data_IF_452120019100
#
_entry.id   IF_452120019100
#
_cell.length_a   1.000
_cell.length_b   1.000
_cell.length_c   1.000
_cell.angle_alpha   90.00
_cell.angle_beta   90.00
_cell.angle_gamma   90.00
#
_symmetry.space_group_name_H-M   'P 1'
#
loop_
_entity.id
_entity.type
_entity.pdbx_description
1 polymer ?
#
# COMPACT_ATOMS: atom_id res chain seq x y z
N UNK A 1 -0.99 13.39 -21.32
CA UNK A 1 -0.76 12.08 -20.61
C UNK A 1 -1.19 11.97 -19.56
N UNK A 2 -0.73 10.88 -18.69
CA UNK A 2 -1.47 11.16 -17.37
C UNK A 2 -0.05 10.66 -16.36
N UNK A 3 -0.11 11.27 -15.02
CA UNK A 3 1.14 11.73 -13.79
C UNK A 3 0.78 10.18 -13.35
N UNK A 4 1.89 9.53 -13.16
CA UNK A 4 1.85 8.74 -11.99
C UNK A 4 2.83 8.84 -11.13
N UNK A 5 2.90 8.02 -9.77
CA UNK A 5 3.71 7.72 -9.07
C UNK A 5 2.95 6.03 -8.44
N UNK A 6 4.45 4.87 -8.46
CA UNK A 6 4.16 3.69 -8.60
C UNK A 6 5.14 3.53 -7.22
N UNK A 7 5.30 2.48 -6.12
CA UNK A 7 5.81 2.00 -5.37
C UNK A 7 5.92 0.36 -5.64
N UNK A 8 6.74 -0.15 -5.37
CA UNK A 8 6.96 -1.68 -5.36
C UNK A 8 6.43 -1.74 -3.57
N UNK A 9 5.16 -2.26 -3.11
CA UNK A 9 5.13 -2.75 -1.91
C UNK A 9 6.42 -4.24 -1.68
N UNK A 10 6.53 -5.41 -2.52
CA UNK A 10 6.67 -6.27 -2.22
C UNK A 10 7.35 -7.42 -3.70
N UNK A 11 8.83 -8.03 -3.87
CA UNK A 11 8.86 -8.96 -4.34
C UNK A 11 8.26 -9.91 -4.06
N UNK A 12 7.15 -10.48 -4.48
CA UNK A 12 7.19 -11.89 -4.37
C UNK A 12 7.75 -12.97 -5.00
N UNK A 13 8.46 -14.12 -4.07
CA UNK A 13 9.41 -14.59 -4.40
C UNK A 13 8.30 -16.31 -4.72
N UNK A 14 7.37 -16.22 -4.74
CA UNK A 14 6.70 -17.87 -5.58
C UNK A 14 5.48 -17.51 -6.42
N UNK A 15 4.27 -18.81 -7.01
CA UNK A 15 3.60 -17.96 -8.45
C UNK A 15 1.95 -18.53 -7.67
N UNK A 16 1.89 -17.98 -6.07
CA UNK A 16 0.63 -17.96 -5.63
C UNK A 16 0.49 -19.28 -4.29
N UNK A 17 -0.81 -18.75 -4.03
CA UNK A 17 -1.11 -20.00 -2.91
C UNK A 17 -0.88 -21.70 -3.81
N UNK A 18 -0.99 -22.69 -3.26
CA UNK A 18 -1.18 -24.12 -3.89
C UNK A 18 -1.79 -24.35 -4.92
N UNK A 19 -3.28 -23.77 -4.94
CA UNK A 19 -4.11 -24.01 -6.04
C UNK A 19 -3.52 -23.07 -6.79
N UNK A 20 -3.20 -21.84 -6.86
CA UNK A 20 -2.53 -20.90 -8.40
C UNK A 20 -1.56 -22.13 -8.64
N UNK A 21 -0.27 -22.64 -7.90
CA UNK A 21 0.70 -23.53 -8.20
C UNK A 21 0.43 -24.10 -9.00
N UNK A 22 -0.64 -24.80 -8.83
CA UNK A 22 -1.18 -26.47 -9.64
C UNK A 22 -1.63 -25.70 -10.99
N UNK A 23 -2.68 -24.79 -10.50
CA UNK A 23 -2.97 -24.04 -12.07
C UNK A 23 -1.69 -23.28 -13.26
N UNK A 24 -0.72 -22.58 -12.63
CA UNK A 24 0.14 -22.34 -13.31
C UNK A 24 1.74 -23.55 -13.89
N UNK A 25 0.45 -24.77 -13.53
CA UNK A 25 1.92 -25.92 -14.08
C UNK A 25 2.92 -25.96 -14.14
N UNK A 26 3.40 -25.36 -12.63
CA UNK A 26 5.09 -25.15 -12.34
C UNK A 26 6.11 -24.01 -12.98
N UNK A 27 5.28 -22.98 -13.31
CA UNK A 27 5.80 -22.36 -13.76
C UNK A 27 6.88 -21.29 -13.24
N UNK A 28 7.74 -20.97 -13.05
CA UNK A 28 8.74 -19.91 -12.17
C UNK A 28 8.38 -18.51 -12.25
N UNK A 29 8.36 -18.05 -10.95
CA UNK A 29 8.22 -16.90 -10.87
C UNK A 29 9.79 -15.74 -11.27
N UNK A 30 9.28 -15.51 -12.96
CA UNK A 30 10.62 -14.32 -13.03
C UNK A 30 10.24 -12.89 -12.91
N UNK A 31 9.19 -12.68 -12.08
CA UNK A 31 8.89 -11.04 -12.52
C UNK A 31 7.63 -10.86 -11.26
N UNK A 32 7.84 -10.70 -9.77
CA UNK A 32 6.57 -10.38 -9.22
C UNK A 32 6.73 -9.51 -8.63
N UNK A 33 6.22 -8.37 -9.18
CA UNK A 33 6.06 -7.05 -8.19
C UNK A 33 4.58 -6.56 -7.56
N UNK A 34 4.79 -6.45 -6.42
CA UNK A 34 3.32 -6.03 -6.22
C UNK A 34 3.42 -4.57 -5.54
N UNK A 35 2.27 -3.62 -6.06
CA UNK A 35 2.40 -2.40 -5.58
C UNK A 35 1.62 -1.46 -5.43
N UNK A 36 1.97 -0.45 -4.95
CA UNK A 36 0.76 0.51 -5.12
C UNK A 36 0.64 1.39 -6.23
N UNK A 37 -0.51 2.32 -6.16
CA UNK A 37 0.08 3.28 -7.24
C UNK A 37 -0.92 4.82 -7.32
N UNK A 38 -0.68 5.89 -7.59
CA UNK A 38 -1.78 6.96 -7.71
C UNK A 38 -1.14 7.06 -8.93
N UNK A 39 -2.71 7.47 -9.60
CA UNK A 39 -2.42 7.75 -11.11
C UNK A 39 -3.34 9.24 -11.13
N UNK A 40 -2.72 10.13 -11.84
CA UNK A 40 -3.54 11.74 -11.74
C UNK A 40 -3.63 12.28 -13.01
N UNK A 41 -4.87 12.52 -13.89
CA UNK A 41 -4.94 13.85 -14.83
C UNK A 41 -4.44 15.00 -14.77
N UNK A 42 -3.95 15.26 -13.61
CA UNK A 42 -3.40 16.65 -13.84
C UNK A 42 -1.69 16.53 -12.98
N UNK A 43 -0.85 16.98 -12.98
CA UNK A 43 0.50 17.05 -12.55
C UNK A 43 0.17 16.13 -10.79
N UNK A 44 0.81 15.33 -10.50
CA UNK A 44 1.08 14.80 -9.33
C UNK A 44 2.23 15.45 -8.72
N UNK A 45 2.65 16.13 -7.42
CA UNK A 45 3.31 16.99 -6.88
C UNK A 45 3.95 16.69 -6.01
N UNK A 46 5.17 16.76 -5.30
CA UNK A 46 5.79 16.45 -4.36
C UNK A 46 5.45 14.83 -3.84
N UNK A 47 5.63 13.81 -4.59
CA UNK A 47 5.59 12.79 -4.46
C UNK A 47 6.62 12.06 -3.37
N UNK A 48 5.29 11.07 -2.52
CA UNK A 48 5.85 10.75 -1.13
C UNK A 48 5.45 9.38 -0.92
N UNK A 49 6.36 8.29 0.06
CA UNK A 49 6.20 7.14 0.07
C UNK A 49 6.56 6.52 2.39
N UNK A 50 4.77 6.53 2.85
CA UNK A 50 5.49 5.78 4.14
C UNK A 50 5.92 4.28 4.06
N UNK A 51 6.38 3.22 4.56
CA UNK A 51 6.49 1.97 4.59
C UNK A 51 5.71 1.85 6.02
N UNK A 52 5.02 0.80 6.31
CA UNK A 52 4.57 -0.19 7.46
C UNK A 52 5.43 -1.27 7.44
N UNK A 53 5.84 -1.04 8.76
CA UNK A 53 6.44 -2.47 9.22
C UNK A 53 5.42 -3.46 9.60
N UNK A 54 6.47 -4.48 9.19
CA UNK A 54 5.50 -5.91 9.44
C UNK A 54 6.24 -7.05 10.00
N UNK A 55 7.92 -6.41 10.75
CA UNK A 55 9.05 -7.51 11.37
C UNK A 55 9.27 -8.45 10.10
N UNK A 56 9.14 -8.33 8.51
CA UNK A 56 9.32 -9.30 7.81
C UNK A 56 8.49 -10.51 7.86
N UNK A 57 7.40 -10.57 8.17
CA UNK A 57 6.44 -11.62 8.25
C UNK A 57 6.28 -12.56 7.40
N UNK A 58 5.77 -11.06 5.78
CA UNK A 58 5.63 -12.07 5.01
C UNK A 58 6.95 -13.07 4.16
N UNK A 59 8.31 -13.05 4.54
CA UNK A 59 9.36 -13.32 4.17
C UNK A 59 9.06 -15.23 4.87
N UNK A 60 8.53 -15.57 5.90
CA UNK A 60 8.73 -16.26 6.54
C UNK A 60 7.48 -17.65 5.88
N UNK A 61 8.29 -19.07 5.85
CA UNK A 61 8.09 -19.95 5.40
C UNK A 61 6.28 -20.66 5.67
N UNK A 62 5.82 -20.28 6.64
CA UNK A 62 4.69 -20.52 7.43
C UNK A 62 3.26 -19.48 6.38
N UNK A 63 3.97 -18.84 5.48
CA UNK A 63 2.67 -18.05 5.02
C UNK A 63 2.37 -18.79 3.63
N UNK A 64 2.70 -19.67 3.09
CA UNK A 64 2.64 -20.12 2.19
C UNK A 64 2.50 -19.07 0.65
N UNK A 65 3.42 -18.11 0.93
CA UNK A 65 3.49 -16.74 -0.32
C UNK A 65 4.44 -16.12 0.31
N UNK A 66 5.68 -16.38 0.20
CA UNK A 66 6.91 -15.62 0.48
C UNK A 66 7.18 -14.33 -0.12
N UNK A 67 7.28 -13.16 0.66
CA UNK A 67 7.76 -11.97 -0.10
C UNK A 67 8.79 -11.13 0.56
N UNK A 68 9.49 -10.56 -0.54
CA UNK A 68 10.26 -9.61 0.19
C UNK A 68 10.00 -8.25 0.43
N UNK A 69 9.47 -6.89 1.50
CA UNK A 69 8.85 -6.07 1.47
C UNK A 69 7.88 -5.79 2.67
N UNK A 70 7.38 -4.93 2.23
CA UNK A 70 6.25 -4.56 3.09
C UNK A 70 5.03 -3.53 2.35
N UNK A 71 3.63 -3.47 2.94
CA UNK A 71 2.63 -2.02 2.65
C UNK A 71 3.17 -1.17 2.91
N UNK A 72 2.26 -0.43 2.33
CA UNK A 72 2.91 0.89 2.48
C UNK A 72 1.54 2.04 1.99
N UNK A 73 1.69 3.10 2.44
CA UNK A 73 1.05 4.62 1.94
C UNK A 73 1.96 5.22 0.42
N UNK A 74 1.19 5.62 -0.23
CA UNK A 74 1.97 6.58 -1.49
C UNK A 74 0.91 7.59 -1.47
N UNK A 75 1.87 8.99 -1.73
CA UNK A 75 0.83 10.10 -1.73
C UNK A 75 1.68 10.96 -2.45
N UNK A 76 1.06 12.12 -2.69
CA UNK A 76 1.57 13.49 -3.19
C UNK A 76 0.33 14.71 -3.20
N UNK A 77 0.82 15.76 -4.14
CA UNK A 77 -0.08 16.74 -3.78
C UNK A 77 -0.76 17.20 -5.37
N UNK A 78 -2.05 17.02 -5.61
CA UNK A 78 -2.25 17.47 -6.97
C UNK A 78 -3.21 19.39 -6.64
N UNK A 79 -3.04 20.19 -7.68
CA UNK A 79 -3.94 21.46 -7.77
C UNK A 79 -5.22 20.86 -7.80
N UNK A 80 -6.28 21.62 -6.90
CA UNK A 80 -7.54 21.62 -6.98
C UNK A 80 -7.89 23.17 -7.42
N UNK A 81 -8.61 23.77 -8.17
CA UNK A 81 -8.21 25.27 -8.50
C UNK A 81 -7.33 25.67 -7.87
N UNK A 82 -6.99 26.75 -7.10
CA UNK A 82 -5.69 27.51 -6.53
C UNK A 82 -5.54 26.49 -5.04
N UNK A 83 -5.73 25.41 -4.78
CA UNK A 83 -5.48 24.78 -3.48
C UNK A 83 -4.32 23.58 -3.82
N UNK A 84 -3.68 23.32 -3.23
CA UNK A 84 -3.04 22.17 -3.39
C UNK A 84 -3.45 21.39 -1.97
N UNK A 85 -4.25 19.69 -2.37
CA UNK A 85 -4.63 19.30 -1.64
C UNK A 85 -3.92 17.85 -1.95
N UNK A 86 -3.27 17.09 -1.01
CA UNK A 86 -2.92 16.08 -0.24
C UNK A 86 -3.59 14.81 -0.91
N UNK A 87 -3.01 13.88 -1.41
CA UNK A 87 -3.96 12.72 -2.09
C UNK A 87 -2.76 11.69 -1.42
N UNK A 88 -3.84 10.45 -0.82
CA UNK A 88 -3.06 9.25 -0.50
C UNK A 88 -3.51 7.83 -0.93
N UNK A 89 -2.96 7.26 -1.76
CA UNK A 89 -3.09 5.68 -2.08
C UNK A 89 -2.87 5.24 -0.21
N UNK A 90 -3.39 4.47 0.26
CA UNK A 90 -3.09 3.63 1.17
C UNK A 90 -3.35 2.11 0.92
N UNK A 91 -2.18 1.04 2.11
CA UNK A 91 -2.74 -0.26 2.23
C UNK A 91 -2.26 -0.84 2.99
N UNK A 92 -2.97 -0.89 3.83
CA UNK A 92 -2.36 -1.36 5.39
C UNK A 92 -2.31 -3.01 5.57
N UNK A 93 -1.80 -3.75 6.74
CA UNK A 93 -1.25 -5.10 7.06
C UNK A 93 -2.34 -5.76 7.36
N UNK A 94 -2.85 -6.79 6.45
CA UNK A 94 -4.03 -8.13 6.37
C UNK A 94 -3.69 -8.62 7.31
N UNK A 95 -2.67 -9.22 7.54
CA UNK A 95 -2.13 -10.04 8.68
C UNK A 95 -1.67 -9.42 10.59
N UNK A 96 -2.55 -8.22 10.44
CA UNK A 96 -2.66 -7.17 12.04
C UNK A 96 -3.27 -7.31 12.68
N UNK A 97 -3.65 -7.00 14.08
CA UNK A 97 -5.06 -7.24 14.80
C UNK A 97 -5.46 -5.51 14.39
N UNK A 98 -6.62 -5.00 14.97
CA UNK A 98 -7.67 -4.09 14.66
C UNK A 98 -6.74 -2.86 14.92
N UNK A 99 -5.97 -3.25 16.44
CA UNK A 99 -5.00 -2.52 16.77
C UNK A 99 -3.38 -1.95 16.33
N UNK A 100 -3.04 -3.13 15.58
CA UNK A 100 -2.01 -2.90 14.89
C UNK A 100 -2.24 -2.04 13.01
N UNK A 101 -3.73 -2.13 12.56
CA UNK A 101 -3.81 -1.32 11.61
C UNK A 101 -4.44 -0.11 12.06
N UNK A 102 -5.07 0.36 13.40
CA UNK A 102 -5.04 1.76 13.88
C UNK A 102 -3.45 2.38 14.22
N UNK A 103 -2.10 1.26 14.65
CA UNK A 103 -1.32 1.50 14.78
C UNK A 103 -0.19 2.58 13.68
N UNK A 104 -0.26 1.40 12.36
CA UNK A 104 -0.59 2.10 11.03
C UNK A 104 -0.94 3.46 10.48
N UNK A 105 -2.31 3.68 11.09
CA UNK A 105 -3.06 4.63 11.01
C UNK A 105 -2.64 5.80 11.01
N UNK A 106 -2.02 5.93 12.58
CA UNK A 106 -1.81 6.98 13.42
C UNK A 106 -0.50 7.19 12.57
N UNK A 107 0.58 6.35 12.06
CA UNK A 107 1.91 6.56 11.68
C UNK A 107 1.54 7.49 10.43
N UNK A 108 0.76 6.81 9.81
CA UNK A 108 0.46 7.57 8.27
C UNK A 108 0.02 9.18 8.67
N UNK A 109 -0.66 9.49 9.41
CA UNK A 109 -1.49 10.62 9.45
C UNK A 109 -0.40 11.53 10.53
N UNK A 110 0.58 11.54 11.16
CA UNK A 110 1.66 11.74 11.59
C UNK A 110 2.52 12.06 10.22
N UNK A 111 2.94 11.71 9.40
CA UNK A 111 3.98 11.68 8.07
C UNK A 111 2.88 12.63 7.61
N UNK A 112 1.81 12.52 6.80
CA UNK A 112 0.58 13.73 6.57
C UNK A 112 0.65 15.09 7.29
N UNK A 113 0.56 14.68 8.75
CA UNK A 113 0.82 16.33 9.16
C UNK A 113 2.05 17.22 8.98
N UNK A 114 3.17 16.37 9.08
CA UNK A 114 4.51 16.42 8.51
C UNK A 114 4.68 16.93 7.30
N UNK A 115 4.74 16.33 6.39
CA UNK A 115 4.52 16.63 4.80
C UNK A 115 3.92 18.03 4.79
N UNK A 116 2.39 18.36 4.96
CA UNK A 116 1.92 19.33 4.95
C UNK A 116 0.26 19.57 5.72
N UNK A 117 0.79 19.99 7.02
CA UNK A 117 -0.51 20.26 8.10
C UNK A 117 -1.60 21.18 7.77
N UNK A 118 -1.55 21.95 6.41
CA UNK A 118 -2.61 23.20 6.40
C UNK A 118 -3.15 22.72 5.35
N UNK A 119 -2.70 21.77 4.24
CA UNK A 119 -3.45 21.01 2.42
C UNK A 119 -4.60 20.06 3.27
N UNK A 120 -5.73 20.16 2.65
CA UNK A 120 -6.88 19.36 2.75
C UNK A 120 -6.46 17.61 2.16
N UNK A 121 -6.70 16.81 2.98
CA UNK A 121 -6.19 15.14 2.54
C UNK A 121 -7.29 14.85 2.47
N UNK A 122 -6.78 14.00 0.86
CA UNK A 122 -7.79 12.79 0.84
C UNK A 122 -7.04 11.45 0.97
N UNK A 123 -7.65 10.38 1.66
CA UNK A 123 -7.00 9.09 1.89
C UNK A 123 -7.54 8.12 1.35
N UNK A 124 -7.34 6.92 0.65
CA UNK A 124 -8.46 6.05 -0.14
C UNK A 124 -7.14 4.89 -0.30
N UNK A 125 -7.93 3.76 -0.58
CA UNK A 125 -7.52 2.80 -0.48
C UNK A 125 -7.64 1.06 0.42
N UNK A 126 -6.99 0.24 0.27
CA UNK A 126 -7.20 -0.64 1.23
C UNK A 126 -7.12 -0.75 2.55
N UNK A 127 -7.95 -0.29 3.22
CA UNK A 127 -7.30 -0.62 4.97
C UNK A 127 -7.02 -1.58 5.75
N UNK A 128 -7.72 -2.69 4.53
CA UNK A 128 -8.23 -4.47 5.17
C UNK A 128 -8.61 -4.09 6.56
N UNK A 129 -9.78 -3.44 6.82
CA UNK A 129 -10.93 -2.91 7.89
C UNK A 129 -11.82 -3.65 7.58
N UNK A 130 -12.62 -4.51 8.24
CA UNK A 130 -14.01 -5.44 8.22
C UNK A 130 -14.67 -4.15 9.37
N UNK A 131 -16.04 -3.91 8.60
CA UNK A 131 -16.93 -3.22 9.30
C UNK A 131 -18.20 -4.15 9.43
N UNK A 132 -18.31 -5.22 9.13
CA UNK A 132 -19.33 -6.52 8.79
C UNK A 132 -18.94 -7.16 10.26
N UNK A 133 -20.34 -7.14 11.31
CA UNK A 133 -19.79 -8.19 12.50
C UNK A 133 -20.79 -9.46 11.28
N UNK A 134 -20.50 -10.55 11.17
CA UNK A 134 -20.77 -11.68 11.21
C UNK A 134 -21.33 -12.55 12.09
N UNK A 135 -22.78 -12.50 12.28
CA UNK A 135 -23.61 -13.59 13.06
C UNK A 135 -22.96 -14.90 13.76
#
# INVERSE_FOLDING_TARGET
>A
GHSYAYGVEFLELGTGNEVEQAANGGAENAEGFHGNAITSAVPLLRPFLVRFDAAGAWFLPEHGQPRIGGRMALGGQVMVGDRRVTVVSVHLENRTTPGGRADQTRHLLDAVDRYDAEAPVLIGGDFNTLTATYP
#
